data_IF_701588875272
#
_entry.id   IF_701588875272
#
_cell.length_a   1.000
_cell.length_b   1.000
_cell.length_c   1.000
_cell.angle_alpha   90.00
_cell.angle_beta   90.00
_cell.angle_gamma   90.00
#
_symmetry.space_group_name_H-M   'P 1'
#
loop_
_entity.id
_entity.type
_entity.pdbx_description
1 polymer ?
#
# COMPACT_ATOMS: atom_id res chain seq x y z
N UNK A 1 -24.58 3.67 -3.84
CA UNK A 1 -24.92 4.66 -3.68
C UNK A 1 -23.75 5.38 -2.49
N UNK A 2 -24.31 6.06 -1.51
CA UNK A 2 -22.88 6.98 -1.22
C UNK A 2 -22.09 6.26 -0.50
N UNK A 3 -22.10 5.22 0.36
CA UNK A 3 -21.18 4.09 0.80
C UNK A 3 -20.61 3.52 -0.29
N UNK A 4 -20.79 3.33 -1.08
CA UNK A 4 -20.05 2.73 -2.17
C UNK A 4 -19.58 3.72 -2.89
N UNK A 5 -19.89 4.87 -2.99
CA UNK A 5 -19.01 5.64 -3.57
C UNK A 5 -17.91 6.11 -2.77
N UNK A 6 -17.93 6.11 -1.21
CA UNK A 6 -16.94 6.35 -0.91
C UNK A 6 -15.32 4.79 -0.53
N UNK A 7 -16.45 3.56 -0.84
CA UNK A 7 -15.41 2.63 -0.83
C UNK A 7 -14.94 2.75 -2.49
N UNK A 8 -14.98 2.92 -3.43
CA UNK A 8 -14.91 3.23 -4.89
C UNK A 8 -13.52 4.05 -4.68
N UNK A 9 -13.93 5.38 -4.08
CA UNK A 9 -12.83 6.50 -4.39
C UNK A 9 -11.73 6.06 -3.50
N UNK A 10 -11.95 5.46 -2.24
CA UNK A 10 -10.74 4.82 -1.58
C UNK A 10 -10.25 4.12 -2.47
N UNK A 11 -10.50 2.98 -3.16
CA UNK A 11 -10.04 1.89 -3.65
C UNK A 11 -8.72 2.68 -5.11
N UNK A 12 -9.67 3.37 -5.71
CA UNK A 12 -9.58 3.95 -6.72
C UNK A 12 -7.96 5.06 -6.56
N UNK A 13 -7.90 5.78 -4.79
CA UNK A 13 -6.73 6.12 -4.15
C UNK A 13 -5.41 5.29 -4.06
N UNK A 14 -6.13 4.25 -3.23
CA UNK A 14 -5.24 3.45 -3.11
C UNK A 14 -4.58 2.82 -4.99
N UNK A 15 -5.12 2.44 -5.34
CA UNK A 15 -4.47 1.87 -7.03
C UNK A 15 -3.57 3.02 -7.87
N UNK A 16 -4.16 4.19 -7.49
CA UNK A 16 -3.11 5.46 -8.33
C UNK A 16 -2.06 5.62 -7.31
N UNK A 17 -1.82 5.22 -6.04
CA UNK A 17 -0.70 5.62 -5.23
C UNK A 17 -0.03 4.52 -5.12
N UNK A 18 -0.21 3.15 -5.16
CA UNK A 18 0.40 1.76 -6.36
C UNK A 18 1.19 1.95 -7.79
N UNK A 19 0.65 2.82 -8.52
CA UNK A 19 0.46 2.87 -9.99
C UNK A 19 1.68 3.90 -10.10
N UNK A 20 1.83 4.63 -9.61
CA UNK A 20 2.74 5.57 -8.81
C UNK A 20 3.79 5.04 -8.46
N UNK A 21 4.20 3.96 -7.70
CA UNK A 21 5.12 3.35 -6.64
C UNK A 21 5.86 2.11 -7.97
N UNK A 22 4.85 1.93 -9.06
CA UNK A 22 5.55 1.24 -9.80
C UNK A 22 6.02 1.90 -11.14
N UNK A 23 5.55 2.65 -11.41
CA UNK A 23 6.07 3.70 -12.11
C UNK A 23 7.50 4.36 -11.52
N UNK A 24 7.61 4.63 -10.67
CA UNK A 24 8.82 5.23 -10.39
C UNK A 24 10.35 3.61 -10.11
N UNK A 25 9.41 2.75 -9.78
CA UNK A 25 10.16 1.28 -9.63
C UNK A 25 10.90 1.04 -11.25
N UNK A 26 10.15 0.76 -12.14
CA UNK A 26 10.75 0.90 -13.54
C UNK A 26 11.05 1.80 -13.79
N UNK A 27 11.30 2.77 -13.83
CA UNK A 27 12.13 3.91 -14.04
C UNK A 27 13.42 3.73 -13.55
N UNK A 28 13.76 3.62 -12.08
CA UNK A 28 15.17 2.89 -11.54
C UNK A 28 15.46 2.02 -12.75
N UNK A 29 14.48 0.77 -13.17
CA UNK A 29 15.21 -0.27 -13.33
C UNK A 29 15.71 0.11 -14.55
N UNK A 30 15.33 0.54 -15.35
CA UNK A 30 15.28 1.10 -16.68
C UNK A 30 16.77 1.65 -16.69
N UNK A 31 17.19 2.23 -15.72
CA UNK A 31 18.22 3.30 -15.68
C UNK A 31 18.99 2.38 -15.34
N UNK A 32 19.07 1.47 -14.27
CA UNK A 32 19.93 0.63 -14.12
C UNK A 32 20.56 -0.55 -15.49
N UNK A 33 19.46 -0.59 -16.36
CA UNK A 33 19.66 -1.23 -17.62
C UNK A 33 20.42 -0.55 -18.33
N UNK A 34 20.06 0.54 -18.31
CA UNK A 34 20.99 1.56 -19.25
C UNK A 34 22.46 1.70 -19.05
N UNK A 35 22.76 1.73 -17.41
CA UNK A 35 23.92 1.86 -16.67
C UNK A 35 24.95 0.80 -16.88
N UNK A 36 24.01 -0.44 -16.77
CA UNK A 36 24.80 -1.58 -16.87
C UNK A 36 25.34 -1.57 -18.42
N UNK A 37 24.78 -1.64 -19.49
CA UNK A 37 24.82 -1.73 -20.67
C UNK A 37 26.48 -0.52 -20.98
N UNK A 38 26.39 0.56 -20.77
CA UNK A 38 27.46 1.33 -20.29
C UNK A 38 28.79 1.14 -20.15
N UNK A 39 28.37 0.80 -19.18
CA UNK A 39 29.38 -0.44 -18.20
C UNK A 39 30.23 -1.43 -18.60
N UNK A 40 29.22 -2.10 -19.40
CA UNK A 40 29.89 -3.39 -20.56
C UNK A 40 31.02 -2.55 -21.45
N UNK A 41 30.23 -2.02 -21.89
CA UNK A 41 30.93 -1.01 -23.02
C UNK A 41 32.82 -0.22 -22.59
N UNK A 42 32.67 -0.31 -21.57
CA UNK A 42 34.07 0.46 -20.76
C UNK A 42 34.91 -0.65 -20.72
N UNK A 43 35.90 0.40 -20.62
CA UNK A 43 37.41 -0.61 -20.29
C UNK A 43 37.83 -0.24 -19.29
N UNK A 44 37.21 0.30 -18.42
CA UNK A 44 38.00 1.02 -17.49
C UNK A 44 38.18 -0.41 -16.15
N UNK A 45 38.60 -0.99 -16.39
CA UNK A 45 39.25 -2.53 -15.31
C UNK A 45 38.45 -2.47 -13.66
N UNK A 46 39.31 -2.11 -12.88
CA UNK A 46 39.00 -2.81 -11.60
C UNK A 46 37.35 -1.66 -11.68
N UNK A 47 37.16 -0.12 -11.58
CA UNK A 47 36.24 0.52 -11.67
C UNK A 47 35.25 -0.28 -12.06
N UNK A 48 35.24 -0.44 -13.28
CA UNK A 48 34.31 -1.23 -14.17
C UNK A 48 33.56 -2.30 -13.65
N UNK A 49 34.65 -3.09 -13.05
CA UNK A 49 34.00 -4.11 -11.70
C UNK A 49 32.92 -4.09 -11.23
N UNK A 50 33.60 -3.02 -9.93
CA UNK A 50 33.09 -2.09 -9.04
C UNK A 50 31.69 -1.47 -9.06
N UNK A 51 31.62 -0.63 -10.37
CA UNK A 51 30.30 0.01 -10.72
C UNK A 51 29.47 -0.88 -11.30
N UNK A 52 29.71 -1.92 -11.71
CA UNK A 52 28.49 -3.39 -12.59
C UNK A 52 28.03 -3.88 -11.03
N UNK A 53 29.08 -4.36 -10.11
CA UNK A 53 28.47 -4.71 -8.80
C UNK A 53 27.91 -4.35 -8.21
N UNK A 54 27.80 -2.94 -7.88
CA UNK A 54 26.94 -1.75 -7.55
C UNK A 54 25.37 -2.00 -7.74
N UNK A 55 25.29 -1.53 -9.39
CA UNK A 55 24.29 -1.67 -10.07
C UNK A 55 23.51 -3.27 -9.97
N UNK A 56 24.68 -4.19 -10.08
CA UNK A 56 23.75 -5.70 -9.33
C UNK A 56 22.54 -5.41 -8.60
N UNK A 57 23.44 -4.53 -7.62
CA UNK A 57 22.70 -4.63 -6.22
C UNK A 57 21.55 -4.46 -6.50
N UNK A 58 22.20 -3.11 -6.96
CA UNK A 58 20.96 -2.15 -7.38
C UNK A 58 19.46 -2.96 -7.66
N UNK A 59 20.02 -3.42 -9.16
CA UNK A 59 19.20 -4.13 -9.42
C UNK A 59 17.86 -5.14 -9.16
N UNK A 60 18.88 -5.98 -7.62
CA UNK A 60 18.08 -7.22 -7.24
C UNK A 60 17.11 -6.15 -6.34
N UNK A 61 17.56 -5.07 -5.45
CA UNK A 61 16.75 -4.35 -4.74
C UNK A 61 15.48 -4.15 -5.70
N UNK A 62 15.25 -2.83 -6.45
CA UNK A 62 14.54 -2.80 -7.57
C UNK A 62 14.00 -4.29 -7.47
N UNK A 63 13.94 -5.27 -7.87
CA UNK A 63 12.94 -6.35 -8.31
C UNK A 63 12.50 -6.78 -6.90
N UNK A 64 13.09 -6.70 -6.01
CA UNK A 64 12.01 -7.09 -4.81
C UNK A 64 10.94 -5.75 -4.83
N UNK A 65 11.21 -4.83 -4.61
CA UNK A 65 10.45 -3.66 -5.24
C UNK A 65 8.77 -3.88 -5.77
N UNK A 66 9.63 -4.57 -7.03
CA UNK A 66 8.89 -4.66 -7.85
C UNK A 66 7.78 -6.10 -7.67
N UNK A 67 8.62 -7.20 -7.18
CA UNK A 67 7.59 -8.12 -6.36
C UNK A 67 6.84 -7.81 -4.80
N UNK A 68 7.28 -6.99 -4.60
CA UNK A 68 6.51 -7.03 -3.28
C UNK A 68 4.85 -5.27 -3.77
N UNK A 69 5.15 -4.73 -4.68
CA UNK A 69 4.20 -4.31 -5.77
C UNK A 69 3.00 -4.85 -6.28
N UNK A 70 3.62 -5.89 -6.63
CA UNK A 70 2.61 -7.30 -7.85
C UNK A 70 2.11 -7.65 -6.55
N UNK A 71 2.37 -8.23 -4.99
CA UNK A 71 1.76 -8.72 -4.24
C UNK A 71 0.68 -7.92 -3.73
N UNK A 72 1.15 -6.20 -3.55
CA UNK A 72 0.23 -5.49 -2.95
C UNK A 72 -0.81 -5.40 -4.43
N UNK A 73 -0.98 -5.22 -5.39
CA UNK A 73 -1.60 -5.27 -6.46
C UNK A 73 -2.88 -6.25 -6.35
N UNK A 74 -2.30 -7.60 -5.96
CA UNK A 74 -3.51 -8.43 -5.78
C UNK A 74 -3.93 -8.47 -4.81
N UNK A 75 -3.61 -7.96 -3.51
CA UNK A 75 -4.20 -7.62 -2.69
C UNK A 75 -5.78 -6.59 -3.09
N UNK A 76 -5.38 -5.71 -3.41
CA UNK A 76 -6.44 -4.45 -3.89
C UNK A 76 -7.17 -5.30 -5.06
N UNK A 77 -6.98 -6.40 -5.65
CA UNK A 77 -8.00 -6.78 -6.66
C UNK A 77 -8.88 -7.48 -6.10
N UNK A 78 -8.79 -8.01 -4.88
CA UNK A 78 -9.51 -9.00 -3.71
C UNK A 78 -10.58 -8.15 -3.52
N UNK A 79 -10.44 -6.30 -3.26
CA UNK A 79 -11.30 -5.93 -2.68
C UNK A 79 -12.23 -5.82 -3.55
N UNK A 80 -13.80 -6.25 -2.90
CA UNK A 80 -15.30 -5.97 -3.03
C UNK A 80 -15.91 -4.83 -2.78
N UNK A 81 -15.97 -3.38 -3.98
CA UNK A 81 -16.80 -2.52 -3.39
C UNK A 81 -17.80 -2.61 -2.68
N UNK A 82 -18.85 -3.36 -2.99
CA UNK A 82 -20.36 -3.56 -3.28
C UNK A 82 -20.75 -4.29 -2.31
N UNK A 83 -19.71 -5.29 -1.23
CA UNK A 83 -19.91 -5.93 -0.39
C UNK A 83 -19.86 -5.11 1.11
N UNK A 84 -20.57 -5.61 2.16
CA UNK A 84 -20.18 -5.16 3.47
C UNK A 84 -20.37 -6.16 4.41
N UNK A 85 -19.90 -5.62 5.48
CA UNK A 85 -19.98 -7.24 6.30
C UNK A 85 -19.53 -6.76 7.78
N UNK A 86 -20.60 -7.41 8.43
CA UNK A 86 -20.68 -6.79 10.09
C UNK A 86 -19.45 -6.75 10.93
N UNK A 87 -18.15 -7.86 10.18
CA UNK A 87 -17.25 -7.51 10.88
C UNK A 87 -16.19 -6.82 10.14
N UNK A 88 -15.32 -6.35 10.87
CA UNK A 88 -13.98 -5.55 9.98
C UNK A 88 -13.21 -6.61 9.13
N UNK A 89 -12.94 -6.52 8.05
CA UNK A 89 -11.88 -7.69 7.01
C UNK A 89 -11.62 -6.49 5.76
N UNK A 90 -11.15 -7.27 4.95
CA UNK A 90 -10.04 -6.83 3.74
C UNK A 90 -11.03 -5.85 3.26
N UNK A 91 -11.24 -4.61 3.00
CA UNK A 91 -12.35 -3.77 2.17
C UNK A 91 -12.77 -3.31 2.86
N UNK A 92 -12.90 -3.21 4.31
CA UNK A 92 -13.35 -2.95 4.88
C UNK A 92 -13.40 -1.02 5.34
N UNK A 93 -14.51 -0.44 5.42
CA UNK A 93 -14.10 1.41 5.40
C UNK A 93 -14.71 1.21 7.31
N UNK A 94 -13.87 1.84 8.26
CA UNK A 94 -14.03 1.71 9.81
C UNK A 94 -13.81 3.63 10.00
N UNK A 95 -15.35 3.89 10.19
CA UNK A 95 -15.64 4.71 11.04
C UNK A 95 -15.34 4.92 12.81
N UNK A 96 -14.23 5.44 12.98
CA UNK A 96 -14.41 5.48 14.93
C UNK A 96 -14.00 6.72 15.06
N UNK A 97 -14.35 6.85 16.69
CA UNK A 97 -14.43 7.96 17.63
C UNK A 97 -13.06 8.51 17.36
N UNK A 98 -11.98 7.97 16.78
CA UNK A 98 -10.70 8.93 16.63
C UNK A 98 -10.38 8.58 15.33
N UNK A 99 -9.79 8.25 14.45
CA UNK A 99 -9.55 7.74 12.89
C UNK A 99 -10.20 7.04 12.21
N UNK A 100 -10.78 7.26 11.07
CA UNK A 100 -10.70 6.37 10.18
C UNK A 100 -10.20 5.75 9.05
N UNK A 101 -10.53 4.53 9.07
CA UNK A 101 -9.24 3.47 8.42
C UNK A 101 -10.19 2.68 7.24
N UNK A 102 -9.06 2.30 5.97
CA UNK A 102 -8.99 1.64 5.04
C UNK A 102 -8.71 0.21 5.07
N UNK A 103 -9.08 -1.10 5.47
CA UNK A 103 -8.17 -2.17 5.59
C UNK A 103 -8.09 -2.68 4.01
N UNK A 104 -6.70 -2.41 3.67
CA UNK A 104 -6.27 -2.61 2.10
C UNK A 104 -5.30 -2.27 2.39
N UNK A 105 -4.33 -1.83 1.77
CA UNK A 105 -2.95 -1.99 1.92
C UNK A 105 -2.19 -0.52 2.47
N UNK A 106 -1.12 -0.50 2.71
CA UNK A 106 -0.65 1.05 3.64
C UNK A 106 -0.16 1.35 2.48
N UNK A 107 -1.33 2.26 2.36
CA UNK A 107 -1.11 3.65 1.63
C UNK A 107 -1.08 5.15 2.22
N UNK A 108 -1.43 5.02 3.44
CA UNK A 108 -0.70 6.16 4.27
C UNK A 108 -2.52 7.32 4.16
N UNK A 109 -2.61 8.49 4.30
CA UNK A 109 -3.43 9.31 4.42
C UNK A 109 -4.41 9.64 2.98
N UNK A 110 -5.57 9.10 3.19
CA UNK A 110 -6.45 9.58 1.84
C UNK A 110 -7.65 10.71 2.39
N UNK A 111 -7.94 11.26 1.62
CA UNK A 111 -9.21 12.46 1.48
C UNK A 111 -10.69 11.88 0.57
N UNK A 112 -11.15 11.55 1.33
CA UNK A 112 -12.79 11.66 0.35
C UNK A 112 -13.86 12.51 0.87
N UNK A 113 -14.79 13.45 0.27
CA UNK A 113 -15.66 14.11 0.62
C UNK A 113 -14.96 15.23 1.97
N UNK A 114 -14.18 15.43 1.99
CA UNK A 114 -13.57 15.99 2.98
C UNK A 114 -13.44 15.48 4.25
N UNK A 115 -13.16 14.39 4.05
CA UNK A 115 -13.00 13.29 4.99
C UNK A 115 -11.44 12.38 5.32
N UNK A 116 -10.77 12.35 6.24
CA UNK A 116 -9.62 11.64 6.23
C UNK A 116 -10.15 9.97 6.29
N UNK A 117 -9.26 9.45 5.62
CA UNK A 117 -9.20 7.89 5.75
C UNK A 117 -7.65 7.60 6.17
N UNK A 118 -7.16 6.84 6.82
CA UNK A 118 -5.96 5.96 6.77
C UNK A 118 -5.59 4.52 5.81
N UNK A 119 -5.46 4.33 4.81
CA UNK A 119 -5.22 3.30 4.16
C UNK A 119 -4.08 2.45 4.86
N UNK A 120 -4.87 1.35 5.57
CA UNK A 120 -3.87 0.61 6.43
C UNK A 120 -3.91 -0.99 5.75
N UNK A 121 -2.54 -1.74 5.91
CA UNK A 121 -2.59 -3.31 5.57
C UNK A 121 -3.54 -4.13 6.97
N UNK A 122 -4.06 -4.97 7.03
CA UNK A 122 -4.42 -6.28 7.81
C UNK A 122 -3.36 -6.54 8.10
N UNK A 123 -1.68 -6.53 7.76
CA UNK A 123 -0.76 -6.97 8.71
C UNK A 123 -0.37 -6.34 9.69
N UNK A 124 -0.54 -4.66 9.35
CA UNK A 124 -0.08 -3.77 10.55
C UNK A 124 -0.93 -3.94 11.91
N UNK A 125 -0.42 -3.20 12.75
CA UNK A 125 -0.45 -3.95 14.27
C UNK A 125 -1.85 -3.34 14.29
N UNK A 126 -2.34 -1.74 14.17
CA UNK A 126 -3.61 -1.54 13.88
C UNK A 126 -4.58 -2.34 13.16
N UNK A 127 -4.00 -2.89 12.18
CA UNK A 127 -4.47 -3.51 10.93
C UNK A 127 -5.33 -4.71 12.20
N UNK A 128 -4.61 -5.60 12.57
CA UNK A 128 -4.49 -7.03 13.18
C UNK A 128 -5.76 -6.48 14.65
N UNK A 129 -5.88 -5.58 15.31
CA UNK A 129 -6.52 -5.11 15.91
C UNK A 129 -7.82 -4.74 15.68
N UNK A 130 -8.39 -4.10 14.45
CA UNK A 130 -9.39 -3.90 14.11
C UNK A 130 -9.57 -5.09 13.09
N UNK A 131 -8.85 -6.01 12.86
CA UNK A 131 -9.66 -7.23 12.15
C UNK A 131 -10.78 -7.96 12.88
N UNK A 132 -11.70 -8.21 12.74
CA UNK A 132 -12.82 -8.93 13.15
C UNK A 132 -13.64 -8.03 14.45
N UNK A 133 -13.73 -6.92 14.21
CA UNK A 133 -14.34 -6.22 15.22
C UNK A 133 -16.00 -5.77 14.24
N UNK A 134 -16.74 -5.55 15.50
CA UNK A 134 -18.02 -5.09 15.12
C UNK A 134 -18.65 -3.51 15.33
N UNK A 135 -19.01 -3.28 14.66
CA UNK A 135 -19.42 -1.40 15.79
C UNK A 135 -19.47 -1.57 17.20
N UNK A 136 -19.65 -0.87 18.10
CA UNK A 136 -19.67 -0.34 19.36
C UNK A 136 -18.57 -1.04 19.84
N UNK A 137 -17.77 -2.42 19.09
CA UNK A 137 -16.49 -2.24 19.59
C UNK A 137 -15.15 -1.56 20.55
N UNK A 138 -15.10 -1.28 21.45
CA UNK A 138 -13.55 -0.78 22.01
C UNK A 138 -12.36 -0.96 21.46
N UNK A 139 -11.44 -0.26 21.07
CA UNK A 139 -10.09 -0.50 20.54
C UNK A 139 -9.01 0.24 21.62
N UNK A 140 -8.03 -0.40 21.83
CA UNK A 140 -6.94 0.37 22.33
C UNK A 140 -5.89 0.14 21.46
N UNK A 141 -5.24 1.08 21.26
CA UNK A 141 -4.08 1.40 20.58
C UNK A 141 -2.88 2.40 20.80
N UNK A 142 -1.71 1.94 21.40
CA UNK A 142 -0.82 3.21 21.59
C UNK A 142 -1.44 4.16 22.80
N UNK A 143 -1.97 3.28 23.62
CA UNK A 143 -2.77 3.97 24.83
C UNK A 143 -3.52 5.09 24.53
N UNK A 144 -4.37 5.09 23.45
CA UNK A 144 -5.11 5.63 22.79
C UNK A 144 -6.53 4.22 22.54
N UNK A 145 -7.62 4.87 23.29
CA UNK A 145 -8.85 3.92 23.57
C UNK A 145 -10.29 4.71 22.42
N UNK A 146 -10.43 4.20 21.79
CA UNK A 146 -11.18 4.44 20.49
C UNK A 146 -12.53 3.61 20.57
N UNK A 147 -13.36 4.02 20.07
CA UNK A 147 -14.92 2.78 19.56
C UNK A 147 -15.08 3.09 18.15
N UNK A 148 -15.76 1.41 17.60
CA UNK A 148 -15.70 2.10 16.14
C UNK A 148 -17.41 2.24 16.13
N UNK A 149 -17.91 3.27 15.70
CA UNK A 149 -18.95 3.85 15.01
C UNK A 149 -20.06 3.12 14.03
N UNK A 150 -18.96 2.80 13.27
CA UNK A 150 -19.87 2.73 11.26
C UNK A 150 -18.78 1.85 10.31
N UNK A 151 -19.31 0.75 9.95
CA UNK A 151 -18.22 -0.34 9.28
C UNK A 151 -18.83 -0.15 7.79
N UNK A 152 -18.42 0.04 6.69
CA UNK A 152 -18.73 0.00 5.51
C UNK A 152 -18.23 -0.63 4.64
#
# INVERSE_FOLDING_TARGET
>A
MKNQSIKTQLLQLCNQSLETRLESVLAVIEDIKQSLQSETKSSAGDKHETGRAMLQLEREKAGHQLAEIEKTKQILSKINTESTSKKIGLGSVIFTTNSNYFISISAGELKVDGETFYAISASTPIGQLLLGKTVDDEVVFRNISFRITKIL
#
